data_IF_279496328855
#
_entry.id   IF_279496328855
#
_cell.length_a   1.000
_cell.length_b   1.000
_cell.length_c   1.000
_cell.angle_alpha   90.00
_cell.angle_beta   90.00
_cell.angle_gamma   90.00
#
_symmetry.space_group_name_H-M   'P 1'
#
loop_
_entity.id
_entity.type
_entity.pdbx_description
1 polymer ?
#
# COMPACT_ATOMS: atom_id res chain seq x y z
N UNK A 1 94.90 -7.11 42.10
CA UNK A 1 93.43 -6.87 42.83
C UNK A 1 92.21 -7.34 42.80
N UNK A 2 91.45 -8.38 43.43
CA UNK A 2 89.90 -8.15 43.77
C UNK A 2 89.43 -8.77 41.86
N UNK A 3 89.13 -10.22 42.01
CA UNK A 3 87.88 -11.24 42.34
C UNK A 3 86.77 -10.03 42.18
N UNK A 4 86.13 -10.45 40.39
CA UNK A 4 85.00 -10.87 40.08
C UNK A 4 84.39 -11.91 39.87
N UNK A 5 83.87 -12.97 40.46
CA UNK A 5 83.05 -14.21 40.39
C UNK A 5 81.94 -14.04 39.56
N UNK A 6 82.10 -13.85 38.09
CA UNK A 6 81.01 -14.45 37.31
C UNK A 6 80.66 -15.18 37.19
N UNK A 7 79.65 -15.77 38.01
CA UNK A 7 78.67 -17.10 37.90
C UNK A 7 78.77 -17.45 36.84
N UNK A 8 79.38 -18.96 36.44
CA UNK A 8 79.01 -19.65 34.62
C UNK A 8 77.79 -20.03 34.96
N UNK A 9 76.83 -19.68 35.58
CA UNK A 9 75.13 -20.74 35.85
C UNK A 9 74.59 -20.27 34.68
N UNK A 10 75.07 -19.59 33.53
CA UNK A 10 74.28 -19.23 32.64
C UNK A 10 74.86 -19.11 31.13
N UNK A 11 74.60 -20.52 30.55
CA UNK A 11 74.84 -20.68 28.74
C UNK A 11 74.59 -19.15 27.91
N UNK A 12 75.71 -19.17 27.25
CA UNK A 12 75.33 -17.89 26.24
C UNK A 12 74.42 -17.74 25.71
N UNK A 13 73.12 -17.05 25.29
CA UNK A 13 72.14 -17.17 24.97
C UNK A 13 72.37 -16.84 23.17
N UNK A 14 71.89 -17.66 22.13
CA UNK A 14 71.87 -17.48 21.08
C UNK A 14 70.99 -16.84 20.64
N UNK A 15 70.78 -14.95 20.69
CA UNK A 15 70.31 -14.43 20.06
C UNK A 15 69.55 -14.87 18.59
N UNK A 16 70.84 -15.08 18.10
CA UNK A 16 70.42 -15.21 15.98
C UNK A 16 69.22 -16.39 16.19
N UNK A 17 69.83 -17.75 16.78
CA UNK A 17 68.83 -18.87 16.80
C UNK A 17 67.03 -18.58 17.05
N UNK A 18 67.15 -17.35 18.39
CA UNK A 18 65.97 -17.38 18.98
C UNK A 18 65.14 -16.54 18.07
N UNK A 19 66.13 -15.15 17.28
CA UNK A 19 65.58 -14.41 16.13
C UNK A 19 64.90 -15.53 15.47
N UNK A 20 65.59 -16.03 14.61
CA UNK A 20 65.23 -17.25 13.74
C UNK A 20 63.85 -18.21 13.96
N UNK A 21 63.62 -18.90 15.32
CA UNK A 21 62.27 -19.00 15.80
C UNK A 21 61.63 -18.52 15.83
N UNK A 22 61.69 -16.87 16.50
CA UNK A 22 60.67 -16.09 16.64
C UNK A 22 60.32 -15.66 15.35
N UNK A 23 60.66 -15.43 14.02
CA UNK A 23 60.94 -15.60 13.02
C UNK A 23 59.85 -16.15 11.85
N UNK A 24 59.89 -17.47 12.25
CA UNK A 24 59.50 -19.16 12.03
C UNK A 24 57.83 -19.07 12.48
N UNK A 25 57.78 -18.66 13.76
CA UNK A 25 56.85 -18.37 14.30
C UNK A 25 55.85 -17.51 14.37
N UNK A 26 56.36 -16.45 13.66
CA UNK A 26 55.37 -15.11 13.06
C UNK A 26 55.09 -15.41 11.74
N UNK A 27 55.95 -15.79 10.97
CA UNK A 27 55.22 -16.62 9.86
C UNK A 27 54.13 -17.75 9.84
N UNK A 28 54.44 -18.79 10.94
CA UNK A 28 53.16 -19.58 10.70
C UNK A 28 51.95 -18.91 11.73
N UNK A 29 52.21 -18.15 12.49
CA UNK A 29 51.28 -17.07 12.88
C UNK A 29 50.23 -16.14 12.10
N UNK A 30 51.07 -15.77 11.08
CA UNK A 30 50.63 -14.60 9.81
C UNK A 30 49.52 -15.66 8.96
N UNK A 31 50.50 -16.88 8.44
CA UNK A 31 49.67 -18.23 7.58
C UNK A 31 48.22 -18.85 8.49
N UNK A 32 48.21 -18.63 10.15
CA UNK A 32 46.72 -19.16 10.83
C UNK A 32 45.73 -17.96 10.59
N UNK A 33 46.30 -17.03 10.69
CA UNK A 33 45.57 -15.54 10.76
C UNK A 33 44.91 -15.36 9.39
N UNK A 34 45.62 -15.20 8.30
CA UNK A 34 45.34 -15.27 6.48
C UNK A 34 44.02 -16.65 6.78
N UNK A 35 44.25 -18.01 7.09
CA UNK A 35 43.49 -19.06 6.95
C UNK A 35 42.26 -18.85 7.78
N UNK A 36 42.36 -17.70 9.10
CA UNK A 36 40.89 -17.64 9.96
C UNK A 36 40.61 -16.40 8.54
N UNK A 37 40.68 -15.50 8.42
CA UNK A 37 40.62 -14.37 7.28
C UNK A 37 39.26 -14.97 6.48
N UNK A 38 40.64 -16.00 5.51
CA UNK A 38 39.38 -16.79 4.33
C UNK A 38 38.21 -17.48 4.81
N UNK A 39 38.27 -17.96 5.86
CA UNK A 39 37.42 -18.63 6.07
C UNK A 39 35.90 -18.24 6.99
N UNK A 40 36.65 -16.89 7.76
CA UNK A 40 35.29 -15.96 7.92
C UNK A 40 34.76 -15.15 6.61
N UNK A 41 35.50 -14.96 5.53
CA UNK A 41 35.00 -13.92 4.31
C UNK A 41 33.46 -15.26 3.49
N UNK A 42 34.28 -16.54 3.45
CA UNK A 42 33.52 -17.81 2.70
C UNK A 42 32.43 -17.70 3.76
N UNK A 43 32.09 -17.66 5.39
CA UNK A 43 31.32 -17.77 6.17
C UNK A 43 30.50 -16.25 5.70
N UNK A 44 30.65 -15.72 6.04
CA UNK A 44 30.30 -14.46 5.32
C UNK A 44 29.25 -14.07 3.92
N UNK A 45 30.05 -14.49 2.59
CA UNK A 45 29.64 -14.45 1.74
C UNK A 45 28.38 -16.30 1.48
N UNK A 46 28.29 -17.03 2.82
CA UNK A 46 27.60 -18.04 2.65
C UNK A 46 26.42 -17.46 3.36
N UNK A 47 26.32 -16.90 4.74
CA UNK A 47 25.57 -15.96 4.94
C UNK A 47 24.56 -15.32 3.90
N UNK A 48 25.44 -14.71 3.42
CA UNK A 48 24.68 -13.53 2.63
C UNK A 48 23.82 -14.07 1.28
N UNK A 49 24.46 -15.38 0.69
CA UNK A 49 23.82 -16.05 -0.28
C UNK A 49 22.23 -16.95 0.51
N UNK A 50 22.86 -17.14 1.43
CA UNK A 50 21.54 -17.79 2.28
C UNK A 50 20.28 -16.85 2.18
N UNK A 51 20.66 -15.53 2.66
CA UNK A 51 20.05 -14.76 3.01
C UNK A 51 19.10 -14.34 1.91
N UNK A 52 20.00 -13.94 0.79
CA UNK A 52 19.53 -13.77 -0.48
C UNK A 52 18.55 -14.70 -1.22
N UNK A 53 19.01 -15.72 -0.58
CA UNK A 53 17.90 -16.90 -1.36
C UNK A 53 16.51 -16.76 -0.79
N UNK A 54 16.34 -16.67 0.64
CA UNK A 54 15.27 -16.57 1.74
C UNK A 54 14.63 -15.12 0.65
N UNK A 55 15.14 -13.78 0.84
CA UNK A 55 14.46 -13.03 0.29
C UNK A 55 13.96 -13.08 -0.90
N UNK A 56 14.68 -13.89 -1.86
CA UNK A 56 14.04 -14.22 -3.74
C UNK A 56 12.69 -14.94 -3.06
N UNK A 57 12.53 -15.92 -2.21
CA UNK A 57 11.68 -16.95 -2.19
C UNK A 57 10.66 -16.08 -1.35
N UNK A 58 10.48 -14.83 -0.89
CA UNK A 58 9.79 -14.36 -0.40
C UNK A 58 8.84 -13.64 -1.48
N UNK A 59 9.88 -12.81 -1.75
CA UNK A 59 9.48 -12.38 -3.22
C UNK A 59 8.45 -12.93 -3.99
N UNK A 60 9.03 -14.22 -4.85
CA UNK A 60 8.22 -15.01 -5.60
C UNK A 60 6.56 -15.05 -5.02
N UNK A 61 7.12 -15.47 -4.12
CA UNK A 61 5.50 -15.99 -3.05
C UNK A 61 4.47 -14.48 -3.00
N UNK A 62 5.60 -13.55 -2.76
CA UNK A 62 4.30 -12.35 -2.76
C UNK A 62 3.77 -11.65 -3.84
N UNK A 63 5.14 -11.96 -5.03
CA UNK A 63 4.19 -11.35 -6.46
C UNK A 63 3.54 -12.56 -7.63
N UNK A 64 3.33 -13.89 -6.59
CA UNK A 64 2.24 -14.77 -6.98
C UNK A 64 1.02 -14.04 -6.49
N UNK A 65 0.60 -14.15 -5.04
CA UNK A 65 -0.42 -13.52 -3.97
C UNK A 65 -0.44 -12.18 -5.44
N UNK A 66 0.01 -11.41 -4.96
CA UNK A 66 -0.73 -9.98 -5.17
C UNK A 66 -1.31 -9.99 -6.82
N UNK A 67 -0.70 -10.71 -7.90
CA UNK A 67 -0.99 -11.31 -8.96
C UNK A 67 -2.18 -11.98 -9.06
N UNK A 68 -2.05 -13.20 -8.27
CA UNK A 68 -3.79 -13.84 -7.95
C UNK A 68 -4.64 -12.97 -7.11
N UNK A 69 -4.58 -12.08 -6.47
CA UNK A 69 -5.34 -10.67 -5.65
C UNK A 69 -5.52 -9.65 -6.43
N UNK A 70 -4.97 -9.22 -7.88
CA UNK A 70 -5.03 -8.40 -8.35
C UNK A 70 -5.87 -9.22 -9.57
N UNK A 71 -6.16 -10.47 -10.23
CA UNK A 71 -6.69 -10.74 -10.92
C UNK A 71 -8.09 -10.84 -10.38
N UNK A 72 -7.89 -11.52 -9.00
CA UNK A 72 -9.61 -11.53 -8.35
C UNK A 72 -10.91 -10.22 -8.27
N UNK A 73 -9.65 -8.93 -7.94
CA UNK A 73 -10.30 -7.80 -7.77
C UNK A 73 -10.72 -7.22 -9.48
N UNK A 74 -10.11 -7.68 -9.88
CA UNK A 74 -10.37 -7.28 -11.62
C UNK A 74 -11.61 -7.68 -12.17
N UNK A 75 -11.79 -8.74 -11.76
CA UNK A 75 -12.74 -9.89 -11.99
C UNK A 75 -14.18 -9.21 -11.72
N UNK A 76 -14.13 -8.80 -10.20
CA UNK A 76 -14.83 -8.67 -9.07
C UNK A 76 -15.29 -7.23 -9.17
N UNK A 77 -14.42 -6.23 -10.10
CA UNK A 77 -14.59 -4.77 -10.37
C UNK A 77 -15.47 -5.42 -11.69
N UNK A 78 -14.86 -5.59 -12.81
CA UNK A 78 -15.71 -5.85 -13.79
C UNK A 78 -17.11 -6.88 -13.93
N UNK A 79 -17.36 -7.60 -12.61
CA UNK A 79 -18.80 -7.79 -12.73
C UNK A 79 -19.33 -7.42 -12.19
N UNK A 80 -19.00 -6.42 -10.51
CA UNK A 80 -19.56 -4.74 -10.71
C UNK A 80 -20.16 -4.21 -11.54
N UNK A 81 -19.12 -3.94 -12.81
CA UNK A 81 -19.91 -2.87 -13.60
C UNK A 81 -20.52 -3.63 -14.83
N UNK A 82 -20.59 -4.62 -14.92
CA UNK A 82 -21.62 -5.55 -15.97
C UNK A 82 -22.58 -5.35 -15.08
N UNK A 83 -22.55 -5.64 -13.63
CA UNK A 83 -24.10 -5.67 -12.79
C UNK A 83 -25.07 -4.35 -12.86
N UNK A 84 -23.84 -3.65 -12.75
CA UNK A 84 -24.78 -2.04 -12.18
C UNK A 84 -25.23 -1.21 -13.42
N UNK A 85 -23.56 -1.67 -14.97
CA UNK A 85 -24.26 -0.67 -16.37
C UNK A 85 -25.56 -1.02 -16.65
N UNK A 86 -26.57 -1.99 -16.30
CA UNK A 86 -27.99 -1.92 -16.56
C UNK A 86 -28.77 -1.06 -15.43
N UNK A 87 -28.16 -0.57 -14.92
CA UNK A 87 -28.81 0.70 -13.71
C UNK A 87 -28.56 1.84 -13.77
N UNK A 88 -27.48 1.74 -14.27
CA UNK A 88 -26.97 3.36 -14.10
C UNK A 88 -25.65 3.95 -15.58
N UNK A 89 -25.84 4.47 -16.25
CA UNK A 89 -25.55 5.44 -17.76
C UNK A 89 -24.49 5.54 -17.52
N UNK A 90 -23.52 6.31 -16.35
CA UNK A 90 -22.57 6.76 -16.15
C UNK A 90 -21.40 5.53 -16.12
N UNK A 91 -21.80 3.85 -16.07
CA UNK A 91 -21.10 3.25 -16.22
C UNK A 91 -20.50 2.81 -17.65
N UNK A 92 -21.61 3.31 -18.46
CA UNK A 92 -21.49 3.08 -20.07
C UNK A 92 -20.64 3.67 -21.02
N UNK A 93 -20.90 5.65 -20.21
CA UNK A 93 -19.99 6.45 -20.77
C UNK A 93 -18.56 5.86 -19.86
N UNK A 94 -18.29 5.32 -18.78
CA UNK A 94 -16.81 4.51 -18.63
C UNK A 94 -16.67 3.75 -19.48
N UNK A 95 -17.03 2.24 -19.82
CA UNK A 95 -17.02 1.40 -20.40
C UNK A 95 -16.48 2.52 -22.07
N UNK A 96 -17.53 2.99 -22.55
CA UNK A 96 -16.86 3.60 -23.84
C UNK A 96 -15.68 4.77 -24.20
N UNK A 97 -15.41 5.15 -22.84
CA UNK A 97 -13.73 5.65 -22.58
C UNK A 97 -12.62 4.85 -22.17
N UNK A 98 -12.78 3.78 -21.64
CA UNK A 98 -12.06 2.44 -21.62
C UNK A 98 -11.62 2.24 -23.42
N UNK A 99 -12.65 1.72 -24.27
CA UNK A 99 -12.29 1.27 -25.30
C UNK A 99 -11.86 2.69 -26.48
N UNK A 100 -12.20 3.61 -25.82
CA UNK A 100 -11.35 5.09 -26.26
C UNK A 100 -9.51 5.18 -25.92
N UNK A 101 -9.51 4.84 -24.79
CA UNK A 101 -8.03 4.48 -24.44
C UNK A 101 -7.46 3.92 -24.76
N UNK A 102 -7.72 2.48 -24.96
CA UNK A 102 -7.31 1.33 -25.35
C UNK A 102 -7.01 1.45 -26.91
N UNK A 103 -7.85 1.98 -27.86
CA UNK A 103 -7.46 2.43 -29.57
C UNK A 103 -6.89 3.30 -29.03
N UNK A 104 -6.77 4.57 -28.51
CA UNK A 104 -5.29 5.20 -28.82
C UNK A 104 -4.34 5.04 -28.05
N UNK A 105 -4.44 3.81 -27.41
CA UNK A 105 -3.09 2.95 -26.30
C UNK A 105 -2.48 2.73 -28.24
N UNK A 106 -3.24 1.57 -29.12
CA UNK A 106 -2.63 0.89 -29.77
C UNK A 106 -2.22 1.62 -30.63
N UNK A 107 -3.21 2.53 -31.31
CA UNK A 107 -2.85 3.67 -32.17
C UNK A 107 -1.43 4.33 -31.67
N UNK A 108 -1.37 4.53 -30.43
CA UNK A 108 0.15 5.32 -30.31
C UNK A 108 1.33 4.27 -30.24
N UNK A 109 1.04 2.92 -29.69
CA UNK A 109 2.26 1.92 -30.30
C UNK A 109 2.18 1.40 -30.89
N UNK A 110 1.24 1.39 -32.34
CA UNK A 110 1.86 1.51 -33.56
C UNK A 110 2.45 2.65 -34.77
N UNK A 111 2.16 3.13 -33.69
CA UNK A 111 2.92 4.94 -34.64
C UNK A 111 4.33 5.36 -33.93
N UNK A 112 4.81 4.45 -32.53
CA UNK A 112 5.75 4.47 -32.06
C UNK A 112 7.03 3.41 -31.98
N UNK A 113 6.13 2.29 -31.85
CA UNK A 113 7.00 1.00 -32.47
C UNK A 113 7.26 0.91 -33.59
N UNK A 114 6.48 0.60 -34.61
CA UNK A 114 6.43 0.14 -35.98
C UNK A 114 7.40 0.71 -36.23
N UNK A 115 7.46 2.47 -36.62
CA UNK A 115 8.88 2.73 -37.23
C UNK A 115 10.35 2.11 -37.04
N UNK A 116 10.27 1.88 -35.51
CA UNK A 116 11.86 1.35 -34.89
C UNK A 116 11.79 0.26 -34.85
N UNK A 117 11.11 -0.59 -35.25
CA UNK A 117 10.53 -2.17 -35.36
C UNK A 117 11.42 -2.35 -37.18
N UNK A 118 10.97 -1.41 -38.20
CA UNK A 118 11.02 -1.46 -39.57
C UNK A 118 12.34 -1.08 -39.69
N UNK A 119 12.73 0.34 -39.17
CA UNK A 119 14.27 0.58 -39.04
C UNK A 119 15.18 -0.24 -38.91
N UNK A 120 14.96 -1.13 -37.63
CA UNK A 120 15.43 -2.18 -37.33
C UNK A 120 15.80 -3.39 -38.21
N UNK A 121 14.92 -3.99 -38.57
CA UNK A 121 14.83 -5.07 -40.03
C UNK A 121 14.87 -4.52 -41.07
N UNK A 122 14.67 -3.28 -41.46
CA UNK A 122 15.79 -2.58 -42.55
C UNK A 122 17.34 -2.53 -42.31
N UNK A 123 17.69 -2.29 -41.43
CA UNK A 123 19.28 -2.34 -41.07
C UNK A 123 19.83 -3.63 -41.44
N UNK A 124 19.20 -4.41 -40.47
CA UNK A 124 19.21 -5.84 -40.77
C UNK A 124 19.38 -6.25 -42.19
N UNK A 125 18.86 -5.85 -42.64
CA UNK A 125 18.72 -6.86 -44.00
C UNK A 125 19.52 -6.24 -44.71
N UNK A 126 19.83 -4.90 -45.18
CA UNK A 126 20.68 -3.68 -45.78
C UNK A 126 22.48 -4.59 -44.97
N UNK A 127 22.47 -4.81 -43.92
CA UNK A 127 23.94 -5.51 -43.12
C UNK A 127 24.12 -6.63 -44.28
N UNK A 128 22.94 -7.57 -44.21
CA UNK A 128 22.93 -8.95 -44.24
C UNK A 128 23.40 -8.59 -45.88
N UNK A 129 23.12 -8.08 -47.12
CA UNK A 129 23.10 -7.54 -48.34
C UNK A 129 24.45 -7.46 -48.68
N UNK A 130 25.11 -6.38 -47.41
CA UNK A 130 25.80 -5.98 -47.55
C UNK A 130 27.51 -6.78 -47.69
N UNK A 131 27.15 -7.80 -46.23
CA UNK A 131 27.56 -9.40 -45.98
C UNK A 131 28.03 -10.00 -47.60
N UNK A 132 27.37 -10.87 -47.95
CA UNK A 132 26.48 -11.03 -49.31
C UNK A 132 27.51 -10.33 -50.07
N UNK A 133 28.15 -9.57 -50.56
CA UNK A 133 28.60 -8.36 -51.62
C UNK A 133 29.77 -8.34 -51.27
N UNK A 134 30.43 -8.38 -49.82
CA UNK A 134 31.99 -8.22 -49.54
C UNK A 134 32.46 -9.74 -50.16
N UNK A 135 31.42 -10.54 -50.37
CA UNK A 135 32.01 -12.22 -50.88
C UNK A 135 32.07 -12.07 -52.70
N UNK A 136 31.75 -11.17 -52.97
CA UNK A 136 31.96 -11.15 -54.15
C UNK A 136 32.85 -9.75 -54.74
N UNK A 137 33.69 -9.83 -55.24
CA UNK A 137 34.79 -8.83 -55.12
C UNK A 137 34.58 -7.54 -56.32
N UNK A 138 33.51 -7.21 -56.74
CA UNK A 138 33.31 -6.35 -57.84
C UNK A 138 32.14 -5.09 -57.51
N UNK A 139 32.20 -4.03 -56.99
CA UNK A 139 31.36 -3.12 -57.17
C UNK A 139 31.12 -2.34 -55.73
N UNK A 140 31.89 -1.80 -55.26
CA UNK A 140 31.39 -1.40 -53.59
C UNK A 140 31.43 0.08 -53.19
N UNK A 141 31.45 0.91 -54.17
CA UNK A 141 31.45 1.98 -54.01
C UNK A 141 30.00 2.69 -54.25
N UNK A 142 29.31 2.59 -55.07
CA UNK A 142 27.88 3.30 -55.73
C UNK A 142 26.41 2.84 -55.03
N UNK A 143 26.34 1.68 -54.59
CA UNK A 143 25.27 0.89 -54.37
C UNK A 143 24.31 1.31 -53.30
N UNK A 144 25.11 1.68 -52.25
CA UNK A 144 24.69 1.76 -51.01
C UNK A 144 24.29 3.32 -50.38
N UNK A 145 23.25 3.82 -50.35
CA UNK A 145 23.32 5.26 -49.56
C UNK A 145 23.26 5.14 -48.48
N UNK A 146 24.81 4.96 -47.50
CA UNK A 146 25.15 5.54 -46.30
C UNK A 146 24.40 6.27 -45.74
N UNK A 147 24.69 7.48 -46.63
CA UNK A 147 24.37 9.52 -46.16
C UNK A 147 22.49 8.82 -46.04
N UNK A 148 21.60 8.66 -47.02
CA UNK A 148 20.55 8.58 -46.23
C UNK A 148 19.95 7.40 -45.39
N UNK A 149 21.22 6.67 -45.14
CA UNK A 149 20.98 5.33 -44.03
C UNK A 149 21.20 6.17 -42.50
N UNK A 150 21.89 6.82 -42.83
CA UNK A 150 22.62 7.74 -40.99
C UNK A 150 21.43 8.81 -41.27
N UNK A 151 20.80 9.33 -42.32
CA UNK A 151 19.78 10.19 -41.84
C UNK A 151 18.37 10.13 -41.88
N UNK A 152 18.23 8.89 -42.09
CA UNK A 152 17.00 7.74 -41.47
C UNK A 152 17.11 7.29 -39.87
N UNK A 153 18.12 7.17 -39.97
CA UNK A 153 18.55 6.89 -38.48
C UNK A 153 18.60 8.06 -37.32
N UNK A 154 18.91 9.21 -38.11
CA UNK A 154 19.23 10.36 -37.14
C UNK A 154 17.52 11.01 -36.95
N UNK A 155 16.69 10.77 -38.06
CA UNK A 155 15.13 11.12 -38.07
C UNK A 155 14.36 10.50 -36.94
N UNK A 156 14.50 9.13 -36.99
CA UNK A 156 14.02 8.17 -36.07
C UNK A 156 14.35 8.35 -34.15
N UNK A 157 15.79 8.38 -34.05
CA UNK A 157 15.97 9.47 -33.40
C UNK A 157 15.81 10.17 -32.83
N UNK A 158 15.60 11.89 -33.44
CA UNK A 158 14.65 12.76 -33.08
C UNK A 158 12.85 12.77 -32.86
N UNK A 159 12.91 11.84 -34.01
CA UNK A 159 11.23 11.74 -33.60
C UNK A 159 11.00 10.85 -32.01
N UNK A 160 11.69 10.02 -32.09
CA UNK A 160 11.32 9.38 -30.46
C UNK A 160 11.78 9.98 -29.08
N UNK A 161 13.06 10.96 -28.93
CA UNK A 161 13.33 11.84 -28.37
C UNK A 161 12.19 12.90 -28.04
N UNK A 162 11.64 13.62 -29.56
CA UNK A 162 10.68 14.25 -29.13
C UNK A 162 9.48 14.08 -28.60
N UNK A 163 8.73 12.92 -29.12
CA UNK A 163 7.62 11.66 -28.42
C UNK A 163 8.03 11.82 -26.87
N UNK A 164 9.23 11.14 -26.40
CA UNK A 164 9.35 11.03 -25.13
C UNK A 164 9.56 12.84 -24.57
N UNK A 165 10.06 13.66 -24.81
CA UNK A 165 9.33 14.52 -24.24
C UNK A 165 8.27 15.12 -24.30
N UNK A 166 7.39 14.85 -25.49
CA UNK A 166 6.11 14.96 -25.26
C UNK A 166 5.39 14.19 -24.12
N UNK A 167 5.78 13.10 -23.99
CA UNK A 167 5.09 12.33 -22.97
C UNK A 167 5.50 12.80 -21.45
N UNK A 168 6.69 12.81 -21.41
CA UNK A 168 6.95 13.07 -19.96
C UNK A 168 6.40 15.04 -19.56
N UNK A 169 5.87 15.53 -20.38
CA UNK A 169 5.08 16.81 -19.95
C UNK A 169 3.62 16.26 -19.62
N UNK A 170 3.29 15.29 -21.01
CA UNK A 170 1.81 14.94 -20.71
C UNK A 170 1.76 14.18 -19.25
N UNK A 171 2.65 13.55 -19.04
CA UNK A 171 2.61 12.83 -17.74
C UNK A 171 2.64 13.72 -16.59
N UNK A 172 3.34 15.04 -16.67
CA UNK A 172 3.60 15.76 -15.47
C UNK A 172 2.58 16.65 -15.18
N UNK A 173 1.46 17.06 -16.31
CA UNK A 173 0.04 17.68 -16.43
C UNK A 173 -1.15 16.54 -15.66
N UNK A 174 -0.98 15.71 -16.08
CA UNK A 174 -2.12 14.58 -15.51
C UNK A 174 -2.02 14.36 -14.64
N UNK A 175 -0.85 14.12 -13.73
CA UNK A 175 -0.34 13.99 -12.58
C UNK A 175 -0.67 14.96 -11.42
N UNK A 176 -0.39 16.11 -12.27
CA UNK A 176 -0.68 17.71 -11.81
C UNK A 176 -2.57 17.86 -11.51
N UNK A 177 -3.34 17.12 -12.70
CA UNK A 177 -4.76 17.19 -12.37
C UNK A 177 -5.36 16.68 -11.57
N UNK A 178 -4.26 15.23 -11.34
CA UNK A 178 -4.57 14.11 -10.63
C UNK A 178 -4.62 14.31 -9.07
N UNK A 179 -3.26 15.19 -8.87
CA UNK A 179 -3.67 15.74 -7.50
C UNK A 179 -4.35 16.93 -6.97
N UNK A 180 -4.84 17.85 -7.93
CA UNK A 180 -6.40 18.92 -7.84
C UNK A 180 -7.06 17.61 -7.90
N UNK A 181 -7.79 16.86 -8.31
CA UNK A 181 -8.99 16.25 -7.88
C UNK A 181 -8.90 15.33 -6.36
N UNK A 182 -8.11 14.97 -6.58
CA UNK A 182 -7.52 14.24 -5.33
C UNK A 182 -7.75 15.10 -3.91
N UNK A 183 -7.30 16.28 -4.02
CA UNK A 183 -7.80 17.22 -3.06
C UNK A 183 -9.15 17.67 -2.87
N UNK A 184 -10.06 17.32 -3.76
CA UNK A 184 -11.16 18.10 -4.29
C UNK A 184 -12.02 16.91 -3.47
N UNK A 185 -11.46 15.76 -4.03
CA UNK A 185 -12.49 14.10 -3.66
C UNK A 185 -12.40 13.71 -2.02
N UNK A 186 -10.81 14.33 -1.24
CA UNK A 186 -10.40 13.97 0.17
C UNK A 186 -11.84 15.43 1.14
N UNK A 187 -11.48 16.20 0.24
CA UNK A 187 -12.51 17.38 0.87
C UNK A 187 -13.97 16.98 1.25
N UNK A 188 -14.69 16.78 -0.12
CA UNK A 188 -15.88 15.83 -0.13
C UNK A 188 -16.33 14.49 0.59
N UNK A 189 -15.00 13.67 0.90
CA UNK A 189 -15.17 12.79 1.94
C UNK A 189 -15.06 13.09 3.48
N UNK A 190 -14.45 14.19 3.44
CA UNK A 190 -14.88 14.43 5.02
C UNK A 190 -15.54 15.13 5.45
N UNK A 191 -16.23 16.10 4.49
CA UNK A 191 -17.23 16.40 4.73
C UNK A 191 -18.88 15.39 4.78
N UNK A 192 -18.59 14.69 4.31
CA UNK A 192 -19.91 13.41 4.17
C UNK A 192 -19.51 12.57 6.05
N UNK A 193 -18.18 12.33 5.82
CA UNK A 193 -18.02 11.02 7.18
C UNK A 193 -18.36 11.88 8.64
N UNK A 194 -18.31 13.64 8.51
CA UNK A 194 -18.92 14.27 9.48
C UNK A 194 -20.15 14.68 10.10
N UNK A 195 -21.07 14.70 8.90
CA UNK A 195 -22.70 15.15 8.88
C UNK A 195 -23.10 14.11 8.82
N UNK A 196 -22.92 12.82 8.52
CA UNK A 196 -24.07 11.70 8.40
C UNK A 196 -23.82 10.98 9.89
N UNK A 197 -23.14 10.87 10.87
CA UNK A 197 -22.93 10.46 12.07
C UNK A 197 -24.15 10.79 13.23
N UNK A 198 -24.18 11.95 12.95
CA UNK A 198 -24.78 12.79 13.89
C UNK A 198 -26.39 12.74 13.55
N UNK A 199 -26.57 12.65 12.25
CA UNK A 199 -27.79 13.10 11.49
C UNK A 199 -28.97 11.67 12.10
N UNK A 200 -30.10 11.93 12.00
CA UNK A 200 -31.45 11.44 12.83
C UNK A 200 -31.91 10.30 11.17
N UNK A 201 -31.76 9.26 11.05
CA UNK A 201 -32.02 8.33 10.37
C UNK A 201 -33.56 8.99 10.05
N UNK A 202 -33.41 8.61 8.48
CA UNK A 202 -35.12 9.15 8.01
C UNK A 202 -35.42 8.28 8.55
N UNK A 203 -35.64 7.00 8.62
CA UNK A 203 -36.50 5.87 9.14
C UNK A 203 -37.24 6.06 10.68
N UNK A 204 -36.29 6.91 11.27
CA UNK A 204 -36.69 7.56 12.55
C UNK A 204 -37.91 8.88 12.73
N UNK A 205 -37.61 9.43 12.00
CA UNK A 205 -38.12 10.81 10.84
C UNK A 205 -39.82 10.45 10.58
N UNK A 206 -39.73 9.34 9.53
CA UNK A 206 -40.89 8.96 9.04
C UNK A 206 -41.73 7.99 10.05
N UNK A 207 -41.39 7.76 11.55
CA UNK A 207 -42.19 6.72 12.15
C UNK A 207 -43.70 7.85 12.28
N UNK A 208 -44.47 7.00 12.24
CA UNK A 208 -45.65 7.80 12.69
C UNK A 208 -46.21 7.10 14.13
N UNK A 209 -46.09 8.59 15.16
CA UNK A 209 -46.48 8.01 16.52
C UNK A 209 -47.72 8.81 17.37
N UNK A 210 -47.98 7.91 18.18
CA UNK A 210 -49.27 8.65 18.52
C UNK A 210 -49.45 9.61 19.50
N UNK A 211 -47.72 9.40 20.42
CA UNK A 211 -47.15 10.25 21.43
C UNK A 211 -46.05 10.78 21.13
N UNK A 212 -46.02 12.28 20.99
CA UNK A 212 -44.85 13.00 20.64
C UNK A 212 -43.79 13.24 21.24
N UNK A 213 -44.15 13.51 22.47
CA UNK A 213 -42.96 13.46 23.56
C UNK A 213 -42.50 11.72 23.64
N UNK A 214 -42.91 10.41 23.22
CA UNK A 214 -42.32 9.22 22.82
C UNK A 214 -41.56 9.65 21.66
N UNK A 215 -41.53 10.02 20.62
CA UNK A 215 -40.89 10.19 19.59
C UNK A 215 -39.63 11.58 19.34
N UNK A 216 -39.86 12.37 20.43
CA UNK A 216 -38.51 12.92 20.55
C UNK A 216 -37.63 12.39 21.68
N UNK A 217 -38.16 11.87 22.95
CA UNK A 217 -37.11 11.21 23.67
C UNK A 217 -36.25 9.93 22.60
N UNK A 218 -37.46 8.89 21.98
CA UNK A 218 -36.24 8.39 21.08
C UNK A 218 -35.26 8.85 20.43
N UNK A 219 -35.78 9.89 19.87
CA UNK A 219 -34.70 10.82 18.65
C UNK A 219 -33.51 11.18 19.71
N UNK A 220 -33.73 11.82 20.81
CA UNK A 220 -32.72 12.58 21.93
C UNK A 220 -32.03 11.28 22.15
N UNK A 221 -32.32 9.94 22.43
CA UNK A 221 -31.18 8.80 23.00
C UNK A 221 -30.47 8.55 21.60
N UNK A 222 -30.90 8.34 20.71
CA UNK A 222 -30.30 8.51 19.25
C UNK A 222 -29.59 9.52 19.47
N UNK A 223 -29.31 10.89 19.40
CA UNK A 223 -28.95 11.72 19.61
C UNK A 223 -26.99 11.27 20.32
N UNK A 224 -27.85 10.86 21.52
CA UNK A 224 -26.82 10.88 22.60
C UNK A 224 -26.05 9.68 22.46
N UNK A 225 -26.64 8.58 22.01
CA UNK A 225 -25.69 7.62 21.50
C UNK A 225 -24.50 7.89 19.87
N UNK A 226 -25.41 8.42 19.37
CA UNK A 226 -24.73 8.83 18.15
C UNK A 226 -23.49 9.50 18.67
N UNK A 227 -23.69 10.73 19.44
CA UNK A 227 -22.60 11.92 20.12
C UNK A 227 -21.12 10.77 21.02
N UNK A 228 -21.89 9.81 21.75
CA UNK A 228 -20.96 9.04 22.33
C UNK A 228 -19.65 8.15 21.57
N UNK A 229 -20.69 7.68 20.39
CA UNK A 229 -19.65 7.16 19.45
C UNK A 229 -18.68 7.96 18.71
N UNK A 230 -19.52 9.15 18.67
CA UNK A 230 -18.67 10.12 17.64
C UNK A 230 -17.27 10.94 18.24
N UNK A 231 -17.40 11.04 19.80
CA UNK A 231 -16.58 11.45 20.29
C UNK A 231 -15.38 10.93 20.83
N UNK A 232 -15.57 9.84 20.78
CA UNK A 232 -14.63 8.64 21.29
C UNK A 232 -13.93 8.12 19.52
N UNK A 233 -14.70 8.46 18.39
CA UNK A 233 -14.14 8.38 17.10
C UNK A 233 -12.97 9.55 16.82
N UNK A 234 -13.32 11.09 17.28
CA UNK A 234 -12.54 12.41 17.60
C UNK A 234 -11.54 11.90 18.16
N UNK A 235 -11.47 11.30 19.40
CA UNK A 235 -10.30 11.00 20.38
C UNK A 235 -9.24 10.17 19.61
N UNK A 236 -9.63 9.30 19.26
CA UNK A 236 -8.91 8.05 18.22
C UNK A 236 -8.24 9.12 17.14
N UNK A 237 -8.71 9.84 16.18
CA UNK A 237 -8.37 10.64 14.78
C UNK A 237 -7.05 11.56 15.52
N UNK A 238 -7.53 12.21 17.02
CA UNK A 238 -6.62 13.40 17.27
C UNK A 238 -5.47 11.91 17.70
N UNK A 239 -5.84 10.83 18.67
CA UNK A 239 -4.34 9.99 18.73
C UNK A 239 -3.57 9.61 17.72
N UNK A 240 -4.23 9.39 16.36
CA UNK A 240 -4.01 8.72 15.21
C UNK A 240 -2.93 9.83 14.82
N UNK A 241 -3.55 11.18 14.42
CA UNK A 241 -3.08 12.70 14.02
C UNK A 241 -1.53 12.84 14.83
N UNK A 242 -1.89 12.50 15.81
CA UNK A 242 -0.98 13.24 17.08
C UNK A 242 0.35 11.92 16.94
N UNK A 243 0.52 10.57 17.06
CA UNK A 243 1.65 9.61 16.38
C UNK A 243 1.78 9.69 14.72
N UNK A 244 1.11 10.14 13.87
CA UNK A 244 1.42 10.31 13.21
C UNK A 244 2.75 11.99 12.41
N UNK A 245 2.04 12.65 12.98
CA UNK A 245 2.82 13.89 13.30
C UNK A 245 4.46 13.75 14.07
N UNK A 246 4.63 12.61 14.92
CA UNK A 246 5.70 12.07 15.77
C UNK A 246 6.66 11.28 14.99
N UNK A 247 6.18 10.91 13.83
CA UNK A 247 7.12 10.38 12.96
C UNK A 247 8.42 10.92 12.29
N UNK A 248 9.13 11.02 13.36
CA UNK A 248 10.39 11.69 12.06
C UNK A 248 10.71 11.22 11.02
N UNK A 249 9.97 10.65 10.30
CA UNK A 249 10.61 9.52 8.65
C UNK A 249 9.93 10.44 7.82
N UNK A 250 10.70 10.50 6.55
CA UNK A 250 10.45 10.97 5.59
C UNK A 250 9.17 10.34 4.58
N UNK A 251 8.46 10.79 3.78
CA UNK A 251 7.38 10.04 3.26
C UNK A 251 7.71 9.11 2.36
N UNK A 252 9.04 9.06 1.68
CA UNK A 252 9.67 7.86 1.17
C UNK A 252 9.74 6.94 1.82
N UNK A 253 10.71 6.99 2.97
CA UNK A 253 11.17 6.21 4.09
C UNK A 253 10.01 5.39 4.47
N UNK A 254 8.72 6.31 4.91
CA UNK A 254 7.74 5.43 5.25
C UNK A 254 6.67 4.78 4.61
N UNK A 255 6.63 4.86 3.02
CA UNK A 255 6.54 4.28 2.01
C UNK A 255 7.47 2.87 2.04
N UNK A 256 8.73 2.90 1.73
CA UNK A 256 9.63 1.52 1.72
C UNK A 256 9.64 0.96 2.80
N UNK A 257 8.82 1.14 4.44
CA UNK A 257 8.79 0.78 5.38
C UNK A 257 7.75 -0.10 5.09
N UNK A 258 6.75 0.80 4.94
CA UNK A 258 5.24 0.04 4.74
C UNK A 258 5.34 -1.05 4.07
N UNK A 259 5.86 -0.93 2.66
CA UNK A 259 5.92 -2.02 1.25
C UNK A 259 6.40 -3.27 2.01
N UNK A 260 7.58 -2.64 2.30
CA UNK A 260 8.36 -4.26 2.98
C UNK A 260 8.01 -4.62 4.23
N UNK A 261 7.24 -4.11 4.92
CA UNK A 261 6.52 -5.23 5.92
C UNK A 261 5.49 -6.20 5.62
N UNK A 262 4.64 -5.06 4.74
CA UNK A 262 3.77 -6.35 3.69
C UNK A 262 3.95 -7.39 3.13
N UNK A 263 5.50 -6.95 2.56
CA UNK A 263 5.56 -8.24 1.33
C UNK A 263 5.88 -9.61 2.50
N UNK A 264 6.46 -9.04 3.50
CA UNK A 264 6.75 -9.92 4.30
C UNK A 264 5.72 -10.03 5.60
N UNK A 265 4.79 -11.38 5.08
CA UNK A 265 4.01 -12.12 5.92
C UNK A 265 3.81 -12.47 7.33
N UNK A 266 3.13 -12.67 8.20
CA UNK A 266 3.32 -12.91 9.47
C UNK A 266 3.45 -14.63 9.78
N UNK A 267 3.39 -15.62 8.96
CA UNK A 267 3.27 -16.95 9.15
C UNK A 267 4.86 -17.14 8.46
N UNK A 268 5.98 -16.11 7.76
CA UNK A 268 7.23 -16.72 7.50
C UNK A 268 7.72 -16.82 9.09
N UNK A 269 8.97 -17.86 9.02
CA UNK A 269 9.83 -17.80 10.50
C UNK A 269 10.71 -17.06 10.22
N UNK A 270 11.32 -16.29 11.29
CA UNK A 270 12.60 -15.19 11.17
C UNK A 270 11.80 -13.97 10.79
N UNK A 271 10.98 -13.53 9.99
CA UNK A 271 10.15 -12.62 9.60
C UNK A 271 10.53 -11.29 9.94
N UNK A 272 10.85 -10.75 11.15
CA UNK A 272 11.50 -9.94 11.87
C UNK A 272 12.64 -9.61 11.19
N UNK A 273 13.84 -10.53 11.05
CA UNK A 273 14.75 -10.94 10.77
C UNK A 273 15.35 -10.53 9.22
N UNK A 274 14.46 -11.01 8.37
CA UNK A 274 14.05 -11.25 7.16
C UNK A 274 13.52 -9.27 6.88
N UNK A 275 12.81 -8.55 7.54
CA UNK A 275 12.30 -7.54 6.83
C UNK A 275 13.15 -6.35 7.38
N UNK A 276 13.74 -6.83 8.15
CA UNK A 276 14.85 -5.46 8.97
C UNK A 276 16.11 -5.73 7.99
N UNK A 277 16.96 -6.79 7.68
CA UNK A 277 18.02 -6.85 7.11
C UNK A 277 17.76 -6.22 5.74
N UNK A 278 16.65 -6.41 4.83
CA UNK A 278 16.14 -5.68 3.65
C UNK A 278 15.81 -4.12 4.13
N UNK A 279 15.43 -3.84 4.90
CA UNK A 279 14.74 -2.11 5.03
C UNK A 279 16.36 -1.80 5.87
N UNK A 280 17.43 -2.77 6.15
CA UNK A 280 18.55 -1.98 6.10
C UNK A 280 19.44 -1.98 4.97
N UNK A 281 19.07 -2.50 3.91
CA UNK A 281 19.80 -2.48 2.63
C UNK A 281 18.82 -1.26 1.57
N UNK A 282 17.39 -1.19 1.92
CA UNK A 282 17.06 -0.13 1.32
C UNK A 282 17.12 1.64 1.97
N UNK A 283 17.64 1.37 3.35
CA UNK A 283 17.65 2.62 4.29
C UNK A 283 18.63 2.32 4.67
N UNK A 284 20.19 2.77 4.03
CA UNK A 284 20.87 2.95 4.22
C UNK A 284 21.31 3.75 5.47
N UNK A 285 20.46 4.97 5.45
CA UNK A 285 20.90 6.33 6.11
C UNK A 285 20.25 5.46 7.19
N UNK A 286 19.34 4.60 7.62
CA UNK A 286 18.84 4.62 8.82
C UNK A 286 19.37 3.36 9.66
N UNK A 287 19.16 3.73 10.97
CA UNK A 287 19.91 2.70 12.28
C UNK A 287 19.13 1.45 12.20
N UNK A 288 19.60 0.29 12.45
CA UNK A 288 19.00 -0.71 12.92
C UNK A 288 18.07 -0.54 14.32
N UNK A 289 18.34 0.60 14.69
CA UNK A 289 17.86 1.12 16.32
C UNK A 289 16.94 1.98 15.72
N UNK A 290 16.97 2.57 14.74
CA UNK A 290 15.50 3.57 14.34
C UNK A 290 14.77 3.12 13.79
N UNK A 291 14.86 1.86 13.11
CA UNK A 291 13.79 0.55 12.35
C UNK A 291 13.11 0.33 13.62
N UNK A 292 13.90 -0.14 14.60
CA UNK A 292 13.35 -1.14 15.35
C UNK A 292 12.02 -0.17 16.83
N UNK A 293 12.52 1.36 16.29
CA UNK A 293 11.76 2.19 17.39
C UNK A 293 10.57 2.65 16.48
N UNK A 294 10.94 2.46 15.21
CA UNK A 294 9.64 2.99 14.16
C UNK A 294 8.89 1.26 13.95
N UNK A 295 9.10 0.65 14.31
CA UNK A 295 8.25 -0.62 13.80
C UNK A 295 7.38 -0.69 15.13
N UNK A 296 8.02 -0.70 16.53
CA UNK A 296 7.03 -0.22 17.49
C UNK A 296 6.38 0.86 17.70
N UNK A 297 6.49 2.14 17.37
CA UNK A 297 5.51 3.47 16.64
C UNK A 297 4.23 2.97 15.52
N UNK A 298 4.86 2.28 14.61
CA UNK A 298 3.95 1.66 13.80
C UNK A 298 3.32 0.50 14.47
N UNK A 299 3.62 -0.51 14.82
CA UNK A 299 2.58 -1.20 15.71
C UNK A 299 1.40 -0.42 16.45
N UNK A 300 1.95 0.00 17.20
CA UNK A 300 1.00 0.99 18.40
C UNK A 300 0.07 1.95 17.53
N UNK A 301 0.46 2.31 16.33
CA UNK A 301 -0.34 3.34 15.17
C UNK A 301 -0.94 2.13 14.39
N UNK A 302 -0.55 0.95 14.11
CA UNK A 302 -1.68 -0.19 13.59
C UNK A 302 -2.87 -0.35 14.33
N UNK A 303 -2.39 -1.15 15.48
CA UNK A 303 -3.57 -1.13 16.95
C UNK A 303 -4.51 0.02 17.31
N UNK A 304 -4.06 1.55 17.39
CA UNK A 304 -4.84 2.33 17.47
C UNK A 304 -6.16 2.54 16.01
N UNK A 305 -5.28 2.44 14.86
CA UNK A 305 -6.03 2.40 13.44
C UNK A 305 -7.01 1.37 13.51
N UNK A 306 -7.18 -0.04 14.36
CA UNK A 306 -7.75 -1.43 14.30
C UNK A 306 -8.93 -1.16 15.26
N UNK A 307 -8.73 -0.11 16.28
CA UNK A 307 -9.63 0.19 17.38
C UNK A 307 -10.46 1.08 16.67
N UNK A 308 -10.24 2.13 15.63
CA UNK A 308 -10.80 3.05 15.16
C UNK A 308 -12.21 2.20 14.24
N UNK A 309 -11.06 1.07 13.47
CA UNK A 309 -12.10 0.06 12.41
C UNK A 309 -13.53 -0.12 13.73
N UNK A 310 -12.90 -0.88 14.39
CA UNK A 310 -13.80 -2.25 15.32
C UNK A 310 -14.85 -0.65 15.89
N UNK A 311 -15.05 0.61 16.40
CA UNK A 311 -15.40 1.49 16.34
C UNK A 311 -16.66 1.43 15.78
N UNK A 312 -15.99 1.97 14.55
CA UNK A 312 -16.90 2.38 12.80
C UNK A 312 -18.09 1.10 13.05
N UNK A 313 -17.44 -0.08 12.65
CA UNK A 313 -18.57 -1.60 13.14
C UNK A 313 -19.18 -1.49 14.27
N UNK A 314 -18.97 -1.14 15.19
CA UNK A 314 -19.77 -1.37 16.54
C UNK A 314 -20.51 -0.05 16.38
N UNK A 315 -20.71 1.26 15.88
CA UNK A 315 -21.51 1.73 15.28
C UNK A 315 -22.57 1.72 14.65
N UNK A 316 -22.35 1.08 13.56
CA UNK A 316 -23.05 0.10 12.56
C UNK A 316 -23.73 -0.83 13.21
N UNK A 317 -23.38 -1.39 13.85
CA UNK A 317 -24.50 -2.43 14.52
C UNK A 317 -25.29 -1.83 15.23
N UNK A 318 -25.01 -0.88 16.46
CA UNK A 318 -25.41 -0.25 17.38
C UNK A 318 -26.87 1.11 16.47
N UNK A 319 -26.37 1.23 15.81
CA UNK A 319 -27.71 1.57 14.71
C UNK A 319 -28.32 1.08 14.20
N UNK A 320 -28.32 -0.09 14.12
CA UNK A 320 -29.34 -0.76 13.33
C UNK A 320 -29.98 -1.70 15.00
N UNK A 321 -29.40 -1.85 15.85
CA UNK A 321 -29.59 -2.21 16.74
C UNK A 321 -31.21 -1.06 17.72
N UNK A 322 -30.61 -0.57 17.70
CA UNK A 322 -31.38 0.80 18.41
C UNK A 322 -32.80 1.62 17.32
N UNK A 323 -32.46 1.06 15.84
CA UNK A 323 -33.58 1.26 14.85
C UNK A 323 -34.74 0.25 14.95
N UNK A 324 -34.32 -0.83 14.72
CA UNK A 324 -34.62 -1.67 15.48
C UNK A 324 -36.07 -1.58 17.03
N UNK A 325 -35.25 -1.39 17.82
CA UNK A 325 -35.33 -1.29 19.07
C UNK A 325 -36.59 -0.14 19.09
N UNK A 326 -36.08 1.21 18.20
CA UNK A 326 -37.22 2.26 18.45
C UNK A 326 -38.51 1.67 17.70
N UNK A 327 -38.33 1.07 16.50
CA UNK A 327 -39.29 0.71 15.90
C UNK A 327 -40.28 -0.25 16.70
N UNK A 328 -39.94 -0.81 17.42
CA UNK A 328 -40.66 -1.89 18.58
C UNK A 328 -41.22 -1.18 19.63
N UNK A 329 -41.00 -0.09 20.28
CA UNK A 329 -41.43 0.46 21.25
C UNK A 329 -42.45 1.34 21.13
N UNK A 330 -42.01 2.35 19.47
CA UNK A 330 -43.15 3.16 18.83
C UNK A 330 -44.33 2.11 18.42
N UNK A 331 -44.27 0.76 17.77
CA UNK A 331 -45.20 -0.16 17.64
C UNK A 331 -46.49 -0.29 18.88
N UNK A 332 -45.65 -0.56 19.99
CA UNK A 332 -45.96 -1.47 21.08
C UNK A 332 -46.57 0.31 21.59
N UNK A 333 -46.40 1.23 22.03
CA UNK A 333 -47.08 2.43 21.90
C UNK A 333 -48.15 2.78 21.19
N UNK A 334 -48.12 2.54 19.88
CA UNK A 334 -49.21 2.58 19.51
C UNK A 334 -50.53 1.67 19.42
N UNK A 335 -49.97 0.23 19.17
CA UNK A 335 -50.89 -0.48 19.80
C UNK A 335 -51.72 -0.31 21.48
N UNK A 336 -50.95 0.21 22.37
CA UNK A 336 -51.31 0.58 23.82
C UNK A 336 -52.03 2.01 23.30
N UNK A 337 -52.18 2.91 22.25
CA UNK A 337 -52.95 3.72 22.21
C UNK A 337 -54.49 3.41 22.01
N UNK A 338 -54.41 2.37 20.49
CA UNK A 338 -55.60 2.15 19.75
C UNK A 338 -56.40 1.17 20.71
N UNK A 339 -55.73 0.08 21.73
CA UNK A 339 -56.27 -0.32 22.66
C UNK A 339 -57.40 0.83 24.00
N UNK A 340 -56.84 2.29 24.32
CA UNK A 340 -56.85 3.35 24.87
C UNK A 340 -57.83 4.14 24.07
N UNK A 341 -57.92 3.91 23.12
CA UNK A 341 -59.27 4.83 22.60
C UNK A 341 -60.23 4.16 22.07
N UNK A 342 -60.19 2.73 21.69
CA UNK A 342 -61.03 1.54 21.82
C UNK A 342 -61.97 1.57 23.33
N UNK A 343 -61.20 1.81 24.51
CA UNK A 343 -61.89 1.89 25.70
C UNK A 343 -62.44 2.85 26.00
N UNK A 344 -62.41 4.06 25.63
CA UNK A 344 -62.51 5.22 26.21
C UNK A 344 -64.02 5.49 25.36
N UNK A 345 -63.91 4.77 23.73
CA UNK A 345 -65.21 4.83 23.00
C UNK A 345 -66.00 4.41 23.43
N UNK A 346 -65.92 2.78 24.26
CA UNK A 346 -67.02 1.96 24.67
C UNK A 346 -67.12 2.58 26.17
N UNK A 347 -66.31 3.17 26.96
CA UNK A 347 -67.31 3.79 28.26
C UNK A 347 -67.59 4.92 27.79
N UNK A 348 -67.66 6.05 26.68
CA UNK A 348 -68.67 6.78 26.39
C UNK A 348 -69.64 6.19 25.57
N UNK A 349 -69.69 4.99 24.90
CA UNK A 349 -71.10 4.52 24.37
C UNK A 349 -71.85 3.91 25.96
N UNK A 350 -71.57 3.33 26.46
CA UNK A 350 -71.93 3.38 27.91
C UNK A 350 -72.95 4.34 28.79
N UNK A 351 -72.35 5.52 28.62
CA UNK A 351 -72.62 6.63 29.23
C UNK A 351 -73.32 7.14 28.90
N UNK A 352 -73.39 7.39 27.42
CA UNK A 352 -74.92 7.44 26.26
C UNK A 352 -75.53 6.89 26.83
N UNK A 353 -75.69 5.71 26.51
CA UNK A 353 -76.85 4.67 26.93
C UNK A 353 -77.49 4.65 28.43
N UNK A 354 -76.45 5.21 29.41
CA UNK A 354 -76.97 5.19 30.70
C UNK A 354 -77.81 6.77 31.25
N UNK A 355 -77.36 7.57 30.36
CA UNK A 355 -77.76 9.13 30.35
C UNK A 355 -79.49 9.03 29.53
N UNK A 356 -79.19 7.65 28.41
CA UNK A 356 -80.31 7.54 27.56
C UNK A 356 -81.73 6.30 28.57
N UNK A 357 -81.44 5.66 29.19
CA UNK A 357 -82.14 4.79 30.45
C UNK A 357 -83.03 6.03 31.64
N UNK A 358 -82.24 6.80 31.81
CA UNK A 358 -82.31 7.89 32.86
C UNK A 358 -83.46 8.75 32.48
N UNK A 359 -83.50 9.43 31.47
CA UNK A 359 -84.62 10.02 30.74
C UNK A 359 -86.27 9.11 30.59
#
# INVERSE_FOLDING_TARGET
MRNGLCSQKYKPVDYKHLYEIAAVEKMASAKIQLKIKKTEQVSKVNKEQMLLKQHRQVWWQEHKRLSESRQKAEAEIKTFLDEESHKHNFFLDMRDLEHKLSKERDTYQTNTVVPVRQLKENLKFRLSEMHCYLSEESCLKSKFNLVEMLQQIKFVKKQQKAILEFLILESLALEKELEDYKTKALAHSFEEKNGFFLEVPSALLSLECPYPDLKTLVINEYRKLASGYWSKLQEIDQQLKVLYRNFEWKQEDQWVFQTVINQYRSDLQRRRTLYLDVLQRYLPHKSRHDLVVHEKAWDHYHFIKNQRRVLILNWAQAKKAFLLKAVTTIAEASAAHETEVVLANTKQKQQEICADLKA
#
